data_IF_874865674535
#
_entry.id   IF_874865674535
#
_cell.length_a   1.000
_cell.length_b   1.000
_cell.length_c   1.000
_cell.angle_alpha   90.00
_cell.angle_beta   90.00
_cell.angle_gamma   90.00
#
_symmetry.space_group_name_H-M   'P 1'
#
loop_
_entity.id
_entity.type
_entity.pdbx_description
1 polymer ?
#
# COMPACT_ATOMS: atom_id res chain seq x y z
N UNK A 1 15.27 -48.31 -42.26
CA UNK A 1 15.53 -46.27 -42.39
C UNK A 1 14.85 -45.03 -43.36
N UNK A 2 14.18 -45.96 -44.22
CA UNK A 2 13.36 -44.77 -44.86
C UNK A 2 11.86 -44.78 -44.33
N UNK A 3 11.37 -45.71 -43.87
CA UNK A 3 9.84 -45.85 -43.38
C UNK A 3 9.67 -45.13 -41.87
N UNK A 4 11.30 -44.82 -41.17
CA UNK A 4 10.75 -44.33 -40.14
C UNK A 4 11.34 -42.31 -40.47
N UNK A 5 11.61 -42.13 -41.32
CA UNK A 5 11.75 -40.94 -42.11
C UNK A 5 10.58 -40.19 -42.54
N UNK A 6 9.75 -41.37 -43.38
CA UNK A 6 8.29 -40.78 -43.59
C UNK A 6 7.67 -40.39 -42.59
N UNK A 7 7.40 -41.32 -41.38
CA UNK A 7 6.61 -41.08 -40.62
C UNK A 7 7.11 -40.02 -39.91
N UNK A 8 8.31 -39.08 -39.56
CA UNK A 8 8.41 -37.95 -38.85
C UNK A 8 8.62 -37.41 -40.07
N UNK A 9 7.91 -37.37 -41.20
CA UNK A 9 7.77 -36.35 -42.20
C UNK A 9 6.01 -36.02 -41.74
N UNK A 10 5.34 -37.10 -41.99
CA UNK A 10 3.80 -36.80 -41.87
C UNK A 10 3.61 -36.55 -40.17
N UNK A 11 4.14 -36.51 -38.81
CA UNK A 11 3.92 -35.68 -38.04
C UNK A 11 4.90 -34.77 -37.78
N UNK A 12 5.57 -34.43 -38.34
CA UNK A 12 5.40 -32.90 -38.51
C UNK A 12 4.69 -32.02 -39.36
N UNK A 13 4.43 -32.65 -40.23
CA UNK A 13 3.21 -32.09 -41.13
C UNK A 13 2.03 -31.73 -40.14
N UNK A 14 1.60 -32.66 -39.74
CA UNK A 14 0.54 -32.63 -38.86
C UNK A 14 0.57 -31.94 -37.50
N UNK A 15 1.82 -31.85 -36.85
CA UNK A 15 1.68 -30.34 -36.00
C UNK A 15 1.72 -29.24 -36.77
N UNK A 16 2.43 -29.05 -37.88
CA UNK A 16 2.40 -27.70 -38.59
C UNK A 16 0.80 -27.24 -38.65
N UNK A 17 0.17 -28.56 -39.58
CA UNK A 17 -1.38 -28.05 -39.62
C UNK A 17 -1.91 -27.72 -38.58
N UNK A 18 -2.11 -28.48 -37.05
CA UNK A 18 -2.39 -28.19 -36.47
C UNK A 18 -2.26 -26.74 -35.63
N UNK A 19 -0.87 -26.22 -35.50
CA UNK A 19 -0.12 -24.83 -34.92
C UNK A 19 -1.25 -24.12 -35.88
N UNK A 20 -0.87 -24.06 -37.31
CA UNK A 20 -1.13 -23.08 -38.29
C UNK A 20 -2.96 -22.93 -38.15
N UNK A 21 -3.72 -24.34 -37.92
CA UNK A 21 -4.97 -23.86 -37.49
C UNK A 21 -5.41 -23.86 -36.40
N UNK A 22 -4.40 -23.39 -35.06
CA UNK A 22 -4.85 -22.87 -34.26
C UNK A 22 -3.95 -21.63 -34.27
N UNK A 23 -3.41 -20.73 -35.23
CA UNK A 23 -3.13 -19.55 -35.75
C UNK A 23 -3.95 -18.84 -36.14
N UNK A 24 -4.81 -19.71 -37.62
CA UNK A 24 -6.05 -18.91 -37.86
C UNK A 24 -7.20 -18.72 -36.88
N UNK A 25 -7.53 -19.81 -35.86
CA UNK A 25 -8.74 -19.73 -35.21
C UNK A 25 -8.16 -18.56 -34.40
N UNK A 26 -6.99 -18.56 -33.53
CA UNK A 26 -6.43 -17.31 -32.86
C UNK A 26 -6.48 -15.96 -33.58
N UNK A 27 -6.29 -15.73 -34.87
CA UNK A 27 -6.49 -15.02 -35.82
C UNK A 27 -7.75 -14.26 -35.68
N UNK A 28 -8.95 -15.73 -36.23
CA UNK A 28 -10.00 -15.14 -36.41
C UNK A 28 -11.10 -14.72 -35.02
N UNK A 29 -9.91 -15.04 -33.97
CA UNK A 29 -10.81 -14.80 -32.37
C UNK A 29 -10.30 -13.22 -31.93
N UNK A 30 -8.84 -12.99 -32.24
CA UNK A 30 -8.60 -11.85 -32.05
C UNK A 30 -9.26 -10.98 -33.31
N UNK A 31 -9.45 -10.93 -34.48
CA UNK A 31 -10.17 -9.96 -34.89
C UNK A 31 -12.03 -10.20 -34.61
N UNK A 32 -11.85 -10.74 -34.08
CA UNK A 32 -13.69 -10.84 -33.66
C UNK A 32 -13.80 -10.17 -32.25
N UNK A 33 -12.61 -10.37 -31.57
CA UNK A 33 -12.85 -9.58 -29.86
C UNK A 33 -12.13 -8.85 -29.48
N UNK A 34 -11.55 -8.26 -31.03
CA UNK A 34 -10.22 -6.87 -30.52
C UNK A 34 -11.31 -5.54 -29.79
N UNK A 35 -12.54 -5.12 -30.34
CA UNK A 35 -13.12 -4.62 -29.76
C UNK A 35 -13.24 -4.70 -27.80
N UNK A 36 -13.29 -5.74 -28.01
CA UNK A 36 -13.75 -5.79 -26.58
C UNK A 36 -11.94 -5.97 -25.49
N UNK A 37 -11.25 -6.67 -26.55
CA UNK A 37 -9.63 -6.87 -26.04
C UNK A 37 -9.38 -5.20 -25.56
N UNK A 38 -9.59 -4.28 -26.51
CA UNK A 38 -9.42 -2.68 -26.54
C UNK A 38 -10.00 -2.36 -25.22
N UNK A 39 -11.42 -2.59 -24.72
CA UNK A 39 -12.04 -1.82 -23.56
C UNK A 39 -11.34 -2.76 -22.70
N UNK A 40 -10.93 -4.00 -22.81
CA UNK A 40 -10.23 -4.56 -21.31
C UNK A 40 -8.78 -4.04 -21.25
N UNK A 41 -7.70 -3.51 -22.40
CA UNK A 41 -6.70 -2.71 -22.27
C UNK A 41 -6.91 -1.70 -21.62
N UNK A 42 -8.33 -0.68 -22.16
CA UNK A 42 -8.13 0.66 -21.55
C UNK A 42 -8.49 0.69 -20.28
N UNK A 43 -9.51 -0.34 -19.98
CA UNK A 43 -9.99 -0.75 -18.39
C UNK A 43 -8.09 -1.02 -17.64
N UNK A 44 -7.39 -1.73 -18.44
CA UNK A 44 -6.09 -1.92 -17.60
C UNK A 44 -5.12 -1.07 -17.31
N UNK A 45 -5.33 0.15 -18.82
CA UNK A 45 -4.83 1.06 -18.62
C UNK A 45 -5.36 2.16 -17.31
N UNK A 46 -6.61 2.62 -17.21
CA UNK A 46 -7.11 3.59 -16.33
C UNK A 46 -6.65 2.65 -14.94
N UNK A 47 -7.02 1.22 -14.60
CA UNK A 47 -6.84 0.43 -13.18
C UNK A 47 -5.40 1.07 -12.84
N UNK A 48 -4.21 0.95 -13.76
CA UNK A 48 -3.03 0.77 -13.53
C UNK A 48 -2.34 2.75 -13.10
N UNK A 49 -3.03 3.64 -14.16
CA UNK A 49 -2.89 4.86 -14.11
C UNK A 49 -3.36 5.36 -12.19
N UNK A 50 -5.46 4.82 -11.96
CA UNK A 50 -5.35 5.08 -10.68
C UNK A 50 -5.12 4.22 -9.80
N UNK A 51 -4.60 3.25 -9.56
CA UNK A 51 -3.29 2.75 -8.88
C UNK A 51 -2.45 3.56 -8.16
N UNK A 52 -2.24 3.58 -6.71
CA UNK A 52 -1.27 4.61 -6.08
C UNK A 52 -0.15 4.55 -6.90
N UNK A 53 0.68 5.64 -6.84
CA UNK A 53 2.11 6.05 -7.79
C UNK A 53 3.19 4.87 -7.67
N UNK A 54 3.86 5.39 -8.27
CA UNK A 54 5.09 4.42 -7.59
C UNK A 54 6.01 5.36 -6.19
N UNK A 55 6.09 4.56 -5.30
CA UNK A 55 6.74 4.84 -3.93
C UNK A 55 7.94 5.98 -5.16
N UNK A 56 8.05 7.53 -3.96
CA UNK A 56 9.03 8.52 -4.24
C UNK A 56 10.54 7.77 -4.24
N UNK A 57 11.37 8.22 -5.17
CA UNK A 57 12.91 7.48 -4.62
C UNK A 57 13.40 8.31 -3.79
N UNK A 58 13.07 9.53 -3.55
CA UNK A 58 13.64 10.68 -2.77
C UNK A 58 12.12 10.96 -1.53
N UNK A 59 12.86 11.23 -0.69
CA UNK A 59 12.01 11.67 0.94
C UNK A 59 12.90 12.44 1.87
N UNK A 60 12.08 13.52 2.04
CA UNK A 60 13.10 14.05 3.17
C UNK A 60 12.53 13.93 4.12
N UNK A 61 13.67 14.28 5.37
CA UNK A 61 13.04 14.06 6.78
C UNK A 61 13.75 14.85 7.53
N UNK A 62 13.39 15.58 8.38
CA UNK A 62 13.88 16.49 9.66
C UNK A 62 14.16 15.82 11.10
N UNK A 63 15.38 15.77 11.11
CA UNK A 63 16.04 15.47 12.14
C UNK A 63 15.72 15.88 13.39
N UNK A 64 17.19 16.77 13.95
CA UNK A 64 16.89 17.79 14.82
C UNK A 64 18.69 18.34 15.14
N UNK A 65 18.77 19.22 15.86
CA UNK A 65 20.10 19.99 16.13
C UNK A 65 21.77 19.10 15.71
N UNK A 66 22.38 19.90 14.89
CA UNK A 66 23.67 19.17 14.63
C UNK A 66 24.58 18.42 15.73
N UNK A 67 24.73 17.08 15.37
CA UNK A 67 25.49 15.85 16.68
C UNK A 67 24.27 15.59 17.36
N UNK A 68 23.15 16.04 17.70
CA UNK A 68 22.26 15.48 18.28
C UNK A 68 21.84 13.78 18.08
N UNK A 69 21.59 12.69 19.18
CA UNK A 69 21.03 11.59 18.90
C UNK A 69 20.23 11.31 17.59
N UNK A 70 19.56 11.46 17.25
CA UNK A 70 18.29 11.97 16.17
C UNK A 70 18.97 12.35 14.89
N UNK A 71 19.90 13.15 14.73
CA UNK A 71 20.82 13.68 13.40
C UNK A 71 21.64 12.26 13.16
N UNK A 72 22.41 11.57 14.21
CA UNK A 72 22.82 10.38 14.24
C UNK A 72 21.97 9.38 14.02
N UNK A 73 20.52 9.29 14.82
CA UNK A 73 19.66 8.06 14.22
C UNK A 73 19.28 8.27 12.74
N UNK A 74 19.23 9.65 12.25
CA UNK A 74 18.87 9.91 11.12
C UNK A 74 19.81 9.38 9.97
N UNK A 75 21.02 9.56 10.01
CA UNK A 75 22.29 8.83 9.33
C UNK A 75 21.98 7.24 8.89
N UNK A 76 21.77 6.40 10.31
CA UNK A 76 21.21 5.26 10.52
C UNK A 76 20.20 4.80 9.17
N UNK A 77 18.92 5.44 9.89
CA UNK A 77 18.02 5.76 8.41
C UNK A 77 17.76 5.75 6.97
N UNK A 78 19.00 6.44 7.07
CA UNK A 78 19.59 7.16 6.15
C UNK A 78 20.21 5.83 4.93
N UNK A 79 21.05 5.62 5.53
CA UNK A 79 21.69 4.29 5.19
C UNK A 79 20.93 2.96 4.69
N UNK A 80 20.31 2.73 6.03
CA UNK A 80 18.96 1.62 5.53
C UNK A 80 17.79 2.04 4.18
N UNK A 81 17.96 3.20 4.04
CA UNK A 81 16.93 3.81 2.84
C UNK A 81 17.52 3.49 1.81
N UNK A 82 18.80 3.48 1.29
CA UNK A 82 19.98 3.68 0.59
C UNK A 82 20.08 2.31 -0.13
N UNK A 83 20.12 1.37 1.04
CA UNK A 83 20.01 -0.04 0.73
C UNK A 83 19.28 -0.56 0.09
N UNK A 84 17.96 0.17 0.30
CA UNK A 84 16.87 -0.08 -0.49
C UNK A 84 16.44 0.00 -1.84
N UNK A 85 17.61 1.56 -2.85
CA UNK A 85 17.15 2.02 -3.38
C UNK A 85 16.32 3.41 -3.64
N UNK A 86 16.19 3.99 -2.34
CA UNK A 86 15.60 4.98 -1.89
C UNK A 86 16.24 6.03 -1.01
N UNK A 87 16.31 7.13 -1.52
CA UNK A 87 17.48 8.23 -1.09
C UNK A 87 16.88 9.39 -0.11
N UNK A 88 17.01 9.31 1.82
CA UNK A 88 16.69 9.93 2.44
C UNK A 88 17.46 10.90 2.57
N UNK A 89 16.43 12.37 2.28
CA UNK A 89 17.43 13.41 2.93
C UNK A 89 17.30 14.16 4.14
N UNK A 90 18.25 14.15 4.80
CA UNK A 90 18.10 14.10 6.50
C UNK A 90 18.40 16.28 6.26
N UNK A 91 17.24 16.73 6.91
CA UNK A 91 17.36 18.69 7.55
C UNK A 91 17.56 18.21 8.43
N UNK A 92 18.90 19.13 8.98
CA UNK A 92 18.97 19.37 10.37
C UNK A 92 18.13 20.79 11.03
N UNK A 93 17.46 20.34 11.72
CA UNK A 93 16.51 21.60 12.25
C UNK A 93 16.77 21.73 13.97
N UNK A 94 16.27 23.31 14.47
CA UNK A 94 16.21 23.43 15.97
C UNK A 94 15.60 22.13 16.95
N UNK A 95 15.21 21.65 16.12
CA UNK A 95 13.76 20.31 16.91
C UNK A 95 12.86 20.32 17.02
N UNK A 96 12.11 19.40 17.74
CA UNK A 96 10.66 19.28 17.60
C UNK A 96 9.82 19.93 17.79
N UNK A 97 9.60 21.31 17.81
CA UNK A 97 8.61 22.46 17.50
C UNK A 97 9.00 22.39 15.76
N UNK A 98 10.57 22.48 15.11
CA UNK A 98 10.66 23.37 14.03
C UNK A 98 10.06 21.85 12.83
N UNK A 99 10.05 21.17 13.50
CA UNK A 99 10.09 19.30 12.77
C UNK A 99 8.51 19.38 12.72
N UNK A 100 7.37 19.67 13.60
CA UNK A 100 6.05 19.93 13.66
C UNK A 100 5.52 20.77 12.90
N UNK A 101 5.89 22.05 12.55
CA UNK A 101 5.53 23.14 11.62
C UNK A 101 6.02 22.57 10.44
N UNK A 102 7.11 22.18 10.25
CA UNK A 102 7.39 21.90 8.34
C UNK A 102 6.88 20.73 8.27
N UNK A 103 6.70 19.84 9.13
CA UNK A 103 5.42 18.59 8.47
C UNK A 103 3.99 18.73 8.22
N UNK A 104 3.76 20.28 9.14
CA UNK A 104 2.11 20.68 8.75
C UNK A 104 2.06 21.96 7.56
N UNK A 105 3.49 22.26 7.10
CA UNK A 105 3.48 23.19 6.02
C UNK A 105 3.33 22.48 4.50
N UNK A 106 2.38 22.47 4.39
CA UNK A 106 2.32 21.64 2.84
C UNK A 106 2.88 22.32 1.66
N UNK A 107 3.69 23.38 1.91
CA UNK A 107 4.96 23.95 0.75
C UNK A 107 6.64 23.10 0.85
N UNK A 108 6.66 22.78 2.62
CA UNK A 108 7.78 22.27 2.87
C UNK A 108 7.95 21.13 2.30
N UNK A 109 9.12 20.22 1.84
CA UNK A 109 9.68 18.94 1.37
C UNK A 109 9.35 17.94 2.15
N UNK A 110 9.64 18.02 3.51
CA UNK A 110 9.56 17.31 4.61
C UNK A 110 8.58 16.48 4.97
N UNK A 111 8.55 15.38 4.89
CA UNK A 111 7.64 14.20 5.09
C UNK A 111 7.81 13.43 6.07
N UNK A 112 8.90 13.31 7.06
CA UNK A 112 8.89 12.72 7.83
C UNK A 112 9.87 13.32 8.80
N UNK A 113 9.94 13.16 10.68
CA UNK A 113 10.32 14.08 11.21
C UNK A 113 10.85 13.08 12.25
N UNK A 114 11.63 13.20 13.36
CA UNK A 114 12.08 12.73 14.51
C UNK A 114 11.11 13.64 15.56
N UNK A 115 10.25 13.39 16.33
CA UNK A 115 9.43 14.61 17.20
C UNK A 115 9.50 13.79 18.73
N UNK A 116 9.63 14.57 19.48
CA UNK A 116 9.64 14.34 20.87
C UNK A 116 8.27 13.91 21.18
N UNK A 117 7.42 12.80 22.11
CA UNK A 117 6.05 13.16 22.35
C UNK A 117 5.52 14.23 23.44
N UNK A 118 4.52 14.56 22.72
CA UNK A 118 3.69 15.67 23.35
C UNK A 118 4.18 17.24 22.81
N UNK A 119 5.47 16.89 21.59
CA UNK A 119 5.68 18.23 21.22
C UNK A 119 4.74 18.86 19.81
N UNK A 120 3.93 17.62 18.93
CA UNK A 120 2.82 18.06 18.75
C UNK A 120 1.29 18.56 19.33
N UNK A 121 0.54 19.19 18.89
CA UNK A 121 -1.05 19.46 19.26
C UNK A 121 -1.77 18.50 19.25
N UNK A 122 -2.51 17.97 20.10
CA UNK A 122 -3.32 17.05 19.98
C UNK A 122 -3.89 16.76 18.64
N UNK A 123 -4.35 15.90 17.64
CA UNK A 123 -4.63 15.44 16.78
C UNK A 123 -4.12 16.61 15.60
N UNK A 124 -3.17 17.21 15.56
CA UNK A 124 -2.42 17.49 14.73
C UNK A 124 -2.90 17.45 13.21
N UNK A 125 -3.35 18.06 12.47
CA UNK A 125 -4.13 18.08 10.96
C UNK A 125 -2.53 17.91 10.54
N UNK A 126 -3.59 17.03 8.93
CA UNK A 126 -2.29 16.61 8.32
C UNK A 126 -1.10 15.64 8.76
N UNK A 127 -1.13 15.48 9.52
CA UNK A 127 0.09 14.71 10.72
C UNK A 127 -0.30 13.30 11.21
N UNK A 128 0.70 12.43 10.99
CA UNK A 128 0.09 10.98 11.82
C UNK A 128 1.24 10.41 12.24
N UNK A 129 1.10 9.56 13.31
CA UNK A 129 2.36 8.59 13.99
C UNK A 129 2.90 7.44 13.30
N UNK A 130 3.60 7.15 13.08
CA UNK A 130 4.61 5.88 12.72
C UNK A 130 4.57 5.12 14.38
N UNK A 131 4.79 5.59 15.34
CA UNK A 131 4.64 5.30 16.37
C UNK A 131 6.66 5.82 17.43
N UNK A 132 6.67 5.95 18.79
CA UNK A 132 7.43 5.35 19.43
C UNK A 132 8.57 4.71 18.89
N UNK A 133 10.16 4.96 19.03
CA UNK A 133 11.29 4.36 18.32
C UNK A 133 12.18 4.69 19.96
N UNK A 134 12.58 5.43 20.47
CA UNK A 134 13.34 5.10 21.48
C UNK A 134 12.87 5.82 23.20
N UNK A 135 13.35 5.83 23.93
CA UNK A 135 13.00 6.90 25.88
C UNK A 135 14.22 7.83 25.15
N UNK A 136 13.69 9.08 25.48
CA UNK A 136 14.30 10.24 25.83
C UNK A 136 15.01 10.64 27.27
N UNK A 137 15.46 10.34 28.02
CA UNK A 137 15.10 10.86 29.79
C UNK A 137 15.66 12.41 29.76
N UNK A 138 15.38 12.86 31.06
CA UNK A 138 15.90 14.39 30.69
C UNK A 138 17.25 14.33 31.99
N UNK A 139 18.00 14.60 31.30
CA UNK A 139 19.46 14.81 32.17
C UNK A 139 19.55 15.93 32.75
N UNK A 140 19.68 16.14 33.90
CA UNK A 140 19.85 17.70 34.48
C UNK A 140 21.14 17.13 35.74
N UNK A 141 22.35 17.79 34.78
CA UNK A 141 23.67 17.44 35.55
C UNK A 141 23.71 19.30 36.50
N UNK A 142 24.55 18.77 37.60
CA UNK A 142 24.70 20.00 38.47
C UNK A 142 26.04 19.60 38.98
N UNK A 143 26.39 21.52 39.43
CA UNK A 143 28.07 21.38 39.59
C UNK A 143 27.79 21.48 40.95
N UNK A 144 28.30 20.39 41.89
CA UNK A 144 28.17 19.82 43.27
C UNK A 144 29.89 19.03 43.80
N UNK A 145 30.40 19.01 44.74
CA UNK A 145 31.63 18.10 45.15
C UNK A 145 30.92 16.59 45.62
N UNK A 146 29.69 17.20 46.00
CA UNK A 146 29.33 16.12 46.71
C UNK A 146 27.73 15.86 46.63
N UNK A 147 27.33 14.74 46.23
CA UNK A 147 25.08 14.85 45.89
C UNK A 147 24.54 15.14 46.48
N UNK A 148 23.68 16.73 46.41
CA UNK A 148 22.71 17.30 47.20
C UNK A 148 21.84 16.17 47.46
N UNK A 149 21.08 17.04 49.03
CA UNK A 149 19.85 16.72 49.38
C UNK A 149 18.84 16.71 48.07
N UNK A 150 17.75 15.48 48.00
CA UNK A 150 17.33 15.72 46.74
C UNK A 150 16.01 16.88 46.73
N UNK A 151 15.99 17.71 48.43
CA UNK A 151 14.48 18.75 47.63
C UNK A 151 15.72 20.49 47.47
N UNK A 152 17.50 20.04 47.64
CA UNK A 152 17.81 21.32 47.23
C UNK A 152 18.21 20.98 45.64
N UNK A 153 18.42 19.76 45.22
CA UNK A 153 18.45 19.57 43.78
C UNK A 153 17.23 19.97 42.88
N UNK A 154 16.61 19.17 43.41
CA UNK A 154 14.89 19.69 42.78
C UNK A 154 15.04 21.77 42.61
N UNK A 155 15.10 22.04 44.14
CA UNK A 155 14.75 23.50 43.98
C UNK A 155 16.16 24.10 42.96
N UNK A 156 17.45 23.72 42.97
CA UNK A 156 18.63 23.93 42.72
C UNK A 156 18.25 24.09 40.78
N UNK A 157 17.81 23.13 40.30
CA UNK A 157 17.28 22.83 39.17
C UNK A 157 16.08 24.11 38.55
N UNK A 158 14.96 24.32 39.23
CA UNK A 158 14.09 24.55 39.41
C UNK A 158 13.99 26.15 39.82
N UNK A 159 15.25 26.49 40.17
CA UNK A 159 15.67 27.95 40.76
C UNK A 159 16.71 28.98 40.71
N UNK A 160 17.61 28.02 39.98
CA UNK A 160 18.96 28.71 39.51
C UNK A 160 19.27 28.64 38.57
N UNK A 161 20.78 29.74 37.98
CA UNK A 161 20.88 29.73 36.66
C UNK A 161 20.95 28.37 35.93
N UNK A 162 20.16 27.79 35.49
CA UNK A 162 19.80 26.72 34.57
C UNK A 162 19.51 26.85 32.82
N UNK A 163 20.62 26.06 32.14
CA UNK A 163 19.87 26.00 30.82
C UNK A 163 18.98 24.80 30.23
N UNK A 164 18.25 25.17 29.87
CA UNK A 164 16.95 24.55 29.73
C UNK A 164 16.55 24.44 28.17
N UNK A 165 17.33 24.49 27.39
CA UNK A 165 17.88 23.99 25.53
C UNK A 165 17.28 25.35 25.04
N UNK A 166 17.22 25.38 23.84
CA UNK A 166 17.00 26.35 22.79
C UNK A 166 15.16 26.36 23.04
N UNK A 167 14.66 27.64 22.47
CA UNK A 167 13.47 27.16 22.40
C UNK A 167 12.42 26.93 21.35
N UNK A 168 13.17 26.33 20.39
CA UNK A 168 12.85 24.60 19.64
C UNK A 168 12.74 23.29 20.05
N UNK A 169 13.61 22.97 21.08
CA UNK A 169 13.94 21.63 21.74
C UNK A 169 13.24 21.05 22.37
N UNK A 170 13.10 20.12 22.50
CA UNK A 170 12.44 19.04 23.36
C UNK A 170 12.72 19.52 25.02
N UNK A 171 13.36 19.40 24.95
CA UNK A 171 14.46 20.22 26.32
C UNK A 171 13.57 20.89 26.59
N UNK A 172 13.65 22.27 26.10
CA UNK A 172 12.96 23.39 26.43
C UNK A 172 11.24 23.18 26.93
N UNK A 173 10.69 22.07 25.99
CA UNK A 173 9.13 22.23 26.06
C UNK A 173 8.85 21.26 27.03
N UNK A 174 9.90 20.06 27.42
CA UNK A 174 9.56 19.25 28.71
C UNK A 174 9.70 20.02 29.81
N UNK A 175 10.94 20.83 30.02
CA UNK A 175 11.03 21.84 31.41
C UNK A 175 9.89 23.08 31.56
N UNK A 176 9.48 23.66 30.22
CA UNK A 176 8.91 24.45 29.98
C UNK A 176 7.50 23.84 30.92
N UNK A 177 6.93 22.33 30.61
CA UNK A 177 5.84 21.69 31.12
C UNK A 177 6.16 21.67 32.65
N UNK A 178 7.58 21.54 32.84
CA UNK A 178 7.73 20.83 34.86
C UNK A 178 7.74 22.16 35.58
N UNK A 179 7.96 23.30 34.56
CA UNK A 179 7.73 24.42 35.47
C UNK A 179 6.47 25.09 36.00
N UNK A 180 5.42 24.50 34.63
CA UNK A 180 3.80 24.76 34.66
C UNK A 180 3.38 23.69 35.74
N UNK A 181 3.67 22.80 36.07
CA UNK A 181 3.23 21.98 36.87
C UNK A 181 3.83 21.98 38.45
N UNK A 182 4.29 22.58 38.30
CA UNK A 182 4.90 22.96 40.07
C UNK A 182 4.40 23.91 40.02
N UNK A 183 3.84 24.76 39.14
CA UNK A 183 3.52 26.20 39.63
C UNK A 183 4.29 27.40 39.69
N UNK A 184 5.65 27.29 38.85
CA UNK A 184 6.51 28.17 38.99
C UNK A 184 6.35 28.67 37.34
N UNK A 185 5.61 30.29 38.26
CA UNK A 185 5.22 30.95 37.41
C UNK A 185 6.14 32.18 37.46
N UNK A 186 7.30 33.06 38.27
CA UNK A 186 8.14 34.01 38.75
C UNK A 186 8.98 33.76 37.54
N UNK A 187 9.81 35.18 37.51
CA UNK A 187 11.18 35.16 37.12
C UNK A 187 11.90 34.12 36.19
N UNK A 188 11.41 34.26 34.65
CA UNK A 188 11.88 33.14 34.28
C UNK A 188 13.87 33.63 33.67
N UNK A 189 14.07 34.93 34.25
CA UNK A 189 15.13 35.25 33.28
C UNK A 189 16.74 34.56 34.11
N UNK A 190 16.40 33.34 35.03
CA UNK A 190 17.30 32.44 35.60
C UNK A 190 17.55 31.01 34.82
N UNK A 191 16.37 31.06 33.68
CA UNK A 191 16.66 30.11 33.02
C UNK A 191 17.53 30.78 31.37
N UNK A 192 18.16 29.81 31.01
CA UNK A 192 19.06 30.21 29.91
C UNK A 192 18.63 29.13 28.59
N UNK A 193 18.37 29.50 27.27
CA UNK A 193 18.35 29.10 26.42
C UNK A 193 19.60 28.97 25.48
N UNK A 194 20.84 28.06 26.27
CA UNK A 194 21.87 27.77 24.95
C UNK A 194 21.58 26.49 24.32
N UNK A 195 22.51 26.43 23.21
CA UNK A 195 22.27 24.86 22.61
C UNK A 195 23.06 24.21 23.25
N UNK A 196 22.88 23.15 23.61
CA UNK A 196 23.29 21.43 23.75
C UNK A 196 25.09 22.02 24.47
N UNK A 197 26.05 22.03 23.32
CA UNK A 197 27.11 22.59 23.38
C UNK A 197 27.35 23.34 24.15
N UNK A 198 26.98 24.70 23.75
CA UNK A 198 27.16 25.66 24.66
C UNK A 198 27.00 25.65 25.96
N UNK A 199 26.32 25.13 25.92
CA UNK A 199 25.23 24.74 27.18
C UNK A 199 26.65 24.00 28.65
N UNK A 200 26.78 23.06 27.96
CA UNK A 200 28.20 21.89 28.49
C UNK A 200 29.33 22.74 28.50
N UNK A 201 30.10 23.83 27.82
CA UNK A 201 30.71 24.96 27.97
C UNK A 201 30.76 25.53 28.86
N UNK A 202 29.94 26.27 29.20
CA UNK A 202 28.90 27.13 30.16
C UNK A 202 29.27 26.56 31.67
N UNK A 203 28.61 25.51 31.54
CA UNK A 203 28.49 24.42 32.92
C UNK A 203 30.08 23.91 33.11
N UNK A 204 31.31 23.52 32.37
CA UNK A 204 32.28 23.36 32.34
C UNK A 204 32.92 24.68 33.30
N UNK A 205 33.03 26.12 32.64
CA UNK A 205 33.46 26.88 32.83
C UNK A 205 33.11 27.85 34.28
N UNK A 206 31.89 26.94 34.98
CA UNK A 206 31.01 27.82 35.71
C UNK A 206 30.17 28.50 35.89
N UNK A 207 30.00 29.10 34.50
CA UNK A 207 29.29 29.94 34.32
C UNK A 207 27.69 29.85 34.37
N UNK A 208 27.10 28.13 34.52
CA UNK A 208 25.78 27.58 34.49
C UNK A 208 26.10 27.00 36.05
N UNK A 209 24.83 26.98 36.41
CA UNK A 209 24.60 26.16 37.74
C UNK A 209 23.94 24.77 37.49
N UNK A 210 23.17 24.54 36.37
CA UNK A 210 23.36 23.21 35.94
C UNK A 210 22.85 23.15 34.57
N UNK A 211 22.79 22.02 33.89
CA UNK A 211 22.47 21.88 32.77
C UNK A 211 21.56 20.77 32.49
N UNK A 212 20.03 20.90 31.73
CA UNK A 212 19.39 19.80 31.55
C UNK A 212 19.34 19.66 30.24
N UNK A 213 19.09 18.50 29.80
CA UNK A 213 19.08 17.94 28.36
C UNK A 213 18.47 16.71 27.93
N UNK A 214 17.39 16.53 27.14
CA UNK A 214 16.44 15.78 26.89
C UNK A 214 17.20 14.97 25.64
N UNK A 215 17.77 13.66 25.70
CA UNK A 215 18.42 13.19 24.79
C UNK A 215 18.71 11.73 25.07
N UNK A 216 19.04 10.52 23.96
CA UNK A 216 19.16 9.20 24.34
C UNK A 216 20.74 8.78 25.73
N UNK A 217 20.67 7.97 26.10
CA UNK A 217 21.94 7.74 27.07
C UNK A 217 23.43 7.67 25.56
N UNK A 218 23.32 7.52 24.57
CA UNK A 218 24.25 6.96 23.78
C UNK A 218 24.63 8.81 23.33
N UNK A 219 23.90 9.32 23.39
CA UNK A 219 23.91 11.27 23.14
C UNK A 219 25.72 11.28 23.54
N UNK A 220 26.38 11.97 22.16
CA UNK A 220 27.63 12.38 22.55
C UNK A 220 27.91 13.62 23.53
N UNK A 221 26.63 14.48 23.75
CA UNK A 221 26.54 15.25 24.85
C UNK A 221 25.90 14.96 26.07
N UNK A 222 25.55 14.10 25.82
CA UNK A 222 24.87 13.04 27.74
C UNK A 222 26.15 12.41 27.70
N UNK A 223 27.15 11.65 27.02
CA UNK A 223 28.39 11.48 27.33
C UNK A 223 29.70 12.20 27.37
N UNK A 224 29.77 13.28 27.28
CA UNK A 224 30.14 14.53 27.58
C UNK A 224 29.99 14.88 28.61
N UNK A 225 28.70 15.23 29.57
CA UNK A 225 28.58 15.14 30.53
C UNK A 225 28.92 14.27 31.78
N UNK A 226 28.60 13.17 31.63
CA UNK A 226 28.69 11.84 32.33
C UNK A 226 30.16 11.96 32.51
N UNK A 227 31.47 12.42 31.67
CA UNK A 227 32.42 12.12 31.90
C UNK A 227 33.30 13.79 32.94
N UNK A 228 32.37 14.31 32.83
CA UNK A 228 32.90 15.86 33.53
C UNK A 228 33.14 15.81 34.96
N UNK A 229 34.03 15.59 35.73
CA UNK A 229 34.39 15.24 36.93
C UNK A 229 33.96 16.54 37.74
N UNK A 230 33.19 16.21 39.15
CA UNK A 230 32.65 17.38 39.65
C UNK A 230 31.42 17.94 39.32
N UNK A 231 30.24 16.92 38.21
CA UNK A 231 29.47 16.68 37.65
C UNK A 231 29.05 15.94 38.89
N UNK A 232 27.55 16.15 39.49
CA UNK A 232 26.15 15.09 39.68
C UNK A 232 25.02 15.36 39.13
N UNK A 233 24.81 14.01 38.44
CA UNK A 233 23.42 13.52 38.05
C UNK A 233 22.71 14.15 38.76
N UNK A 234 21.12 14.58 38.74
CA UNK A 234 20.11 14.85 39.42
C UNK A 234 19.09 13.71 39.06
N UNK A 235 18.91 13.31 40.51
CA UNK A 235 17.25 12.20 40.00
C UNK A 235 16.50 12.80 40.38
N UNK A 236 15.19 12.50 39.70
CA UNK A 236 13.45 12.47 39.96
C UNK A 236 12.91 11.76 40.87
N UNK A 237 12.93 11.80 42.12
CA UNK A 237 12.03 10.93 42.93
C UNK A 237 10.63 11.00 42.27
N UNK A 238 9.97 11.96 41.83
CA UNK A 238 8.77 12.31 41.67
C UNK A 238 8.64 12.24 40.25
N UNK A 239 9.25 11.05 39.39
CA UNK A 239 9.13 10.90 37.93
C UNK A 239 8.09 10.42 37.95
N UNK A 240 7.58 9.37 38.44
CA UNK A 240 5.96 8.65 38.88
C UNK A 240 5.09 9.17 38.67
N UNK A 241 5.10 10.36 39.07
CA UNK A 241 3.82 11.22 39.68
C UNK A 241 4.00 12.00 38.40
N UNK A 242 4.79 13.17 37.75
CA UNK A 242 4.68 13.21 36.41
C UNK A 242 4.56 12.30 35.58
N UNK A 243 4.76 11.10 34.96
CA UNK A 243 4.06 10.16 34.19
C UNK A 243 2.71 10.45 34.64
N UNK A 244 2.25 10.05 35.45
CA UNK A 244 0.42 9.62 35.56
C UNK A 244 0.15 11.32 35.11
N UNK A 245 0.69 12.03 35.78
CA UNK A 245 -0.11 13.57 35.13
C UNK A 245 -0.13 13.84 34.00
N UNK A 246 0.84 13.84 32.81
CA UNK A 246 1.24 13.71 31.63
C UNK A 246 1.56 12.70 30.79
N UNK A 247 0.50 12.61 29.83
CA UNK A 247 0.78 10.91 28.85
C UNK A 247 2.12 11.41 27.71
N UNK A 248 2.68 11.90 27.56
CA UNK A 248 3.89 12.31 26.76
C UNK A 248 5.15 11.64 28.04
N UNK A 249 5.10 11.65 28.94
CA UNK A 249 5.78 11.30 30.05
C UNK A 249 5.78 9.97 30.29
N UNK A 250 6.79 9.27 30.75
CA UNK A 250 7.64 8.04 31.27
C UNK A 250 8.45 8.17 32.06
N UNK A 251 8.55 6.81 33.11
CA UNK A 251 9.60 6.86 34.02
C UNK A 251 10.43 6.08 33.60
N UNK A 252 11.80 5.67 33.59
CA UNK A 252 12.48 5.25 33.21
C UNK A 252 14.06 5.20 34.66
N UNK A 253 13.66 4.23 35.02
CA UNK A 253 14.90 3.86 36.10
C UNK A 253 16.33 3.66 35.50
N UNK A 254 17.79 4.14 36.28
CA UNK A 254 19.40 4.00 35.91
C UNK A 254 19.44 2.85 37.14
N UNK A 255 19.61 2.00 36.85
CA UNK A 255 20.14 0.81 38.26
C UNK A 255 21.38 1.41 38.74
N UNK A 256 21.58 1.22 40.00
CA UNK A 256 22.89 1.03 40.89
C UNK A 256 23.81 0.43 40.00
N UNK A 257 25.33 1.41 40.39
CA UNK A 257 26.26 1.33 39.45
C UNK A 257 26.04 1.35 37.75
N UNK A 258 25.02 1.55 37.11
CA UNK A 258 25.20 1.39 35.82
C UNK A 258 25.76 2.55 34.80
N UNK A 259 26.22 3.22 35.12
CA UNK A 259 26.82 4.64 34.31
C UNK A 259 27.90 4.02 34.70
N UNK A 260 28.78 3.76 36.32
CA UNK A 260 29.91 3.25 36.21
C UNK A 260 30.09 1.75 37.38
N UNK A 261 30.18 0.75 37.06
CA UNK A 261 30.30 -0.14 37.50
C UNK A 261 31.49 0.02 38.62
N UNK A 262 32.90 0.50 38.39
CA UNK A 262 34.50 0.99 39.34
C UNK A 262 33.84 1.61 40.43
N UNK A 263 33.16 2.60 40.38
CA UNK A 263 32.93 3.50 41.60
C UNK A 263 31.50 3.52 42.15
N UNK A 264 30.49 2.54 41.93
CA UNK A 264 29.16 2.18 42.12
C UNK A 264 28.20 3.25 41.41
N UNK A 265 28.64 4.06 40.10
CA UNK A 265 27.98 5.45 39.97
C UNK A 265 26.13 4.61 39.22
N UNK A 266 25.38 5.49 39.26
CA UNK A 266 24.82 5.93 41.32
C UNK A 266 25.08 4.60 41.99
N UNK A 267 24.90 5.58 43.12
CA UNK A 267 25.42 4.99 44.32
C UNK A 267 23.90 3.77 44.91
N UNK A 268 22.48 4.41 44.07
CA UNK A 268 21.47 3.85 44.26
C UNK A 268 20.92 3.60 42.81
N UNK A 269 19.69 2.90 42.78
CA UNK A 269 18.74 3.33 41.10
C UNK A 269 18.18 4.48 41.29
N UNK A 270 17.86 4.98 40.56
CA UNK A 270 18.03 6.71 40.10
C UNK A 270 16.77 6.68 39.34
N UNK A 271 15.37 7.00 39.43
CA UNK A 271 14.28 7.25 38.82
C UNK A 271 14.73 8.36 37.62
N UNK A 272 14.21 8.54 36.51
CA UNK A 272 14.37 9.25 35.50
C UNK A 272 13.09 9.63 35.22
N UNK A 273 12.95 11.16 34.90
CA UNK A 273 12.15 11.78 33.90
C UNK A 273 11.96 11.39 32.61
N UNK A 274 11.27 10.59 31.63
CA UNK A 274 11.46 10.63 30.43
C UNK A 274 10.25 10.86 29.42
N UNK A 275 10.91 10.81 27.68
CA UNK A 275 9.74 11.11 26.97
C UNK A 275 10.37 10.17 25.71
N UNK A 276 9.30 10.14 24.96
CA UNK A 276 10.23 9.13 23.71
C UNK A 276 10.25 9.77 22.29
N UNK A 277 10.79 9.64 21.59
CA UNK A 277 10.73 9.93 20.48
C UNK A 277 10.56 9.19 19.44
N UNK A 278 8.92 10.24 19.06
CA UNK A 278 8.08 9.50 17.60
C UNK A 278 8.64 9.47 16.38
N UNK A 279 8.21 8.81 15.12
CA UNK A 279 7.99 9.14 13.65
C UNK A 279 7.05 9.57 13.62
N UNK A 280 6.73 10.83 12.95
CA UNK A 280 5.54 11.53 12.72
C UNK A 280 6.13 11.99 11.20
N UNK A 281 4.68 12.06 10.66
CA UNK A 281 4.68 11.69 8.87
C UNK A 281 3.69 12.77 8.79
N UNK A 282 3.60 13.32 7.36
CA UNK A 282 2.60 13.45 6.44
C UNK A 282 1.98 12.48 6.14
N UNK A 283 0.72 12.62 6.60
CA UNK A 283 -0.34 11.95 6.09
C UNK A 283 -0.43 11.99 4.18
N UNK A 284 0.03 12.11 3.39
CA UNK A 284 0.61 12.07 1.84
C UNK A 284 1.55 11.75 2.20
N UNK A 285 2.18 10.95 3.02
CA UNK A 285 3.91 10.21 2.83
C UNK A 285 2.99 8.84 2.01
N UNK A 286 3.86 8.21 0.63
CA UNK A 286 3.47 7.28 0.31
C UNK A 286 3.65 5.76 0.91
N UNK A 287 2.45 5.23 1.72
CA UNK A 287 2.06 3.55 2.32
C UNK A 287 3.38 3.04 2.25
N UNK A 288 4.22 2.62 1.21
CA UNK A 288 5.65 1.59 0.97
C UNK A 288 6.63 2.39 1.71
N UNK A 289 7.02 3.89 1.66
CA UNK A 289 7.80 4.55 2.18
C UNK A 289 7.25 4.74 3.88
N UNK A 290 6.39 4.75 4.26
CA UNK A 290 5.67 4.41 6.07
C UNK A 290 6.20 3.07 6.33
N UNK A 291 6.12 2.03 5.78
CA UNK A 291 6.20 0.73 5.94
C UNK A 291 8.10 0.39 5.86
N UNK A 292 8.50 1.02 5.05
CA UNK A 292 9.97 0.97 5.15
C UNK A 292 10.68 1.88 6.28
N UNK A 293 9.93 3.06 6.79
CA UNK A 293 10.06 3.53 8.06
C UNK A 293 10.03 2.75 9.06
N UNK A 294 8.74 2.08 9.25
CA UNK A 294 8.80 1.00 10.20
C UNK A 294 9.61 -0.22 10.02
N UNK A 295 9.78 -0.53 8.98
CA UNK A 295 11.07 -1.91 8.96
C UNK A 295 12.62 -1.03 9.41
N UNK A 296 12.87 0.27 9.13
CA UNK A 296 13.82 0.63 9.72
C UNK A 296 13.75 0.70 10.85
N UNK A 297 13.06 1.28 11.67
CA UNK A 297 12.61 1.18 13.29
C UNK A 297 12.72 0.18 14.03
N UNK A 298 11.94 -0.85 13.41
CA UNK A 298 12.06 -2.54 14.19
C UNK A 298 13.81 -3.00 13.88
N UNK A 299 14.25 -2.73 12.88
CA UNK A 299 15.81 -3.44 12.52
C UNK A 299 17.06 -2.47 13.21
N UNK A 300 16.64 -1.47 13.77
CA UNK A 300 17.73 -0.35 14.09
C UNK A 300 17.54 -0.03 15.85
N UNK A 301 15.64 0.17 16.17
CA UNK A 301 15.81 0.43 17.45
C UNK A 301 14.63 -0.15 17.64
N UNK A 302 14.78 -1.46 17.66
CA UNK A 302 14.13 -2.74 17.46
C UNK A 302 14.87 -3.61 19.16
N UNK A 303 16.54 -3.07 18.76
CA UNK A 303 17.88 -3.71 19.42
C UNK A 303 17.41 -3.59 20.97
N UNK A 304 18.59 -4.13 21.65
CA UNK A 304 18.67 -3.48 22.96
C UNK A 304 19.21 -2.02 23.14
N UNK A 305 18.77 -1.27 24.11
CA UNK A 305 19.74 0.02 24.61
C UNK A 305 19.48 0.14 25.84
N UNK A 306 20.22 0.95 26.34
CA UNK A 306 20.77 1.08 27.71
C UNK A 306 19.35 1.19 28.85
N UNK A 307 18.02 1.92 28.11
CA UNK A 307 16.47 1.82 28.81
C UNK A 307 15.49 0.75 28.23
N UNK A 308 15.65 0.36 27.26
CA UNK A 308 15.09 -0.59 26.40
C UNK A 308 15.66 -2.03 26.09
N UNK A 309 14.19 -2.81 25.92
CA UNK A 309 14.65 -4.56 25.99
C UNK A 309 14.52 -4.53 24.44
N UNK A 310 15.44 -5.88 24.03
CA UNK A 310 15.27 -5.83 22.68
C UNK A 310 13.31 -6.45 22.12
N UNK A 311 13.31 -5.69 20.82
CA UNK A 311 11.47 -5.86 20.72
C UNK A 311 10.20 -4.82 21.19
N UNK A 312 11.24 -3.64 21.98
CA UNK A 312 10.45 -3.12 23.00
C UNK A 312 10.01 -1.85 22.08
N UNK A 313 10.85 -1.48 21.04
CA UNK A 313 10.45 -0.53 20.32
C UNK A 313 10.37 -0.92 18.73
N UNK A 314 10.05 -0.50 17.48
CA UNK A 314 9.29 0.19 17.53
C UNK A 314 7.04 0.13 18.52
N UNK A 315 6.45 0.95 18.88
CA UNK A 315 5.23 1.00 19.58
C UNK A 315 4.52 2.04 19.81
N UNK A 316 3.31 1.95 19.93
CA UNK A 316 2.80 3.07 20.37
C UNK A 316 2.21 3.54 21.91
N UNK A 317 3.13 4.79 21.76
CA UNK A 317 3.00 4.83 23.55
C UNK A 317 2.15 6.33 23.60
N UNK A 318 2.42 7.28 23.21
CA UNK A 318 1.87 8.21 22.75
C UNK A 318 0.53 8.17 21.93
N UNK A 319 -0.98 8.74 22.34
CA UNK A 319 -2.26 8.43 22.04
C UNK A 319 -2.84 10.00 21.13
N UNK A 320 -1.77 10.79 21.51
CA UNK A 320 -2.15 12.37 21.12
C UNK A 320 -2.08 12.50 19.53
N UNK A 321 -1.21 11.98 18.58
CA UNK A 321 -1.83 11.22 17.17
C UNK A 321 -2.55 10.65 16.86
N UNK A 322 -2.97 10.46 15.48
CA UNK A 322 -3.47 10.00 14.19
C UNK A 322 -2.80 8.61 14.00
N UNK A 323 -3.18 7.41 14.66
CA UNK A 323 -1.99 5.91 13.94
C UNK A 323 -2.04 6.03 12.59
N UNK A 324 -1.14 6.20 11.92
CA UNK A 324 -0.70 5.48 10.57
C UNK A 324 -1.39 4.24 10.12
N UNK A 325 -2.62 3.85 9.13
CA UNK A 325 -2.98 2.73 9.20
C UNK A 325 -2.33 1.95 8.67
N UNK A 326 -0.70 1.75 7.83
CA UNK A 326 0.12 1.13 7.51
C UNK A 326 1.15 1.05 9.07
N UNK A 327 1.04 2.02 10.30
CA UNK A 327 1.17 1.34 11.15
C UNK A 327 1.09 0.33 11.74
N UNK A 328 -0.77 0.60 11.70
CA UNK A 328 -1.75 -0.27 12.60
C UNK A 328 -1.22 -1.38 12.01
N UNK A 329 -1.53 -1.93 10.49
CA UNK A 329 -1.38 -3.10 9.99
C UNK A 329 0.16 -3.96 10.08
N UNK A 330 1.26 -2.85 10.63
CA UNK A 330 2.78 -3.52 10.90
C UNK A 330 2.37 -4.23 12.25
N UNK A 331 2.09 -3.00 13.31
CA UNK A 331 1.73 -3.67 14.39
C UNK A 331 0.97 -4.91 14.53
N UNK A 332 -0.09 -4.91 13.97
CA UNK A 332 -1.25 -6.21 14.36
C UNK A 332 -0.27 -7.26 13.12
N UNK A 333 0.47 -7.36 12.33
CA UNK A 333 0.54 -8.86 11.67
C UNK A 333 1.81 -8.74 10.96
N UNK A 334 2.58 -7.70 11.79
CA UNK A 334 4.55 -7.96 11.30
C UNK A 334 4.60 -7.60 10.05
N UNK A 335 6.49 -7.36 9.58
CA UNK A 335 6.38 -7.33 8.61
C UNK A 335 6.13 -8.10 7.31
N UNK A 336 5.61 -7.20 6.26
CA UNK A 336 5.12 -8.10 4.98
C UNK A 336 5.76 -8.98 4.57
N UNK A 337 5.74 -10.34 4.35
CA UNK A 337 6.34 -11.31 3.79
C UNK A 337 6.86 -11.29 2.24
N UNK A 338 6.46 -10.31 1.52
CA UNK A 338 7.06 -10.13 -0.05
C UNK A 338 8.50 -9.12 0.82
N UNK A 339 8.51 -8.12 1.35
CA UNK A 339 9.49 -7.21 2.00
C UNK A 339 10.84 -7.95 2.49
N UNK A 340 10.43 -9.32 3.17
CA UNK A 340 11.25 -9.86 3.79
C UNK A 340 11.94 -10.92 3.03
N UNK A 341 11.53 -10.99 1.83
CA UNK A 341 12.09 -11.99 1.14
C UNK A 341 12.84 -11.65 -0.35
N UNK A 342 12.17 -10.60 -0.60
CA UNK A 342 12.86 -9.76 -2.13
C UNK A 342 13.25 -8.38 -1.66
N UNK A 343 13.90 -7.82 -2.76
CA UNK A 343 13.86 -6.40 -2.70
C UNK A 343 12.79 -5.80 -2.79
N UNK A 344 12.85 -4.31 -2.11
CA UNK A 344 12.24 -3.41 -1.91
C UNK A 344 11.05 -2.77 -3.12
N UNK A 345 11.44 -2.61 -3.96
CA UNK A 345 10.95 -2.01 -5.45
C UNK A 345 9.85 -3.40 -6.12
N UNK A 346 10.86 -4.56 -5.84
CA UNK A 346 10.12 -6.02 -6.34
C UNK A 346 8.65 -6.31 -5.50
N UNK A 347 8.95 -6.08 -4.50
CA UNK A 347 7.82 -6.45 -3.04
C UNK A 347 7.22 -5.29 -3.71
N UNK A 348 7.57 -4.43 -3.68
CA UNK A 348 6.23 -3.17 -4.17
C UNK A 348 5.80 -3.35 -5.61
N UNK A 349 6.27 -3.90 -6.72
CA UNK A 349 5.36 -3.76 -7.88
C UNK A 349 4.95 -5.22 -7.93
N UNK A 350 5.27 -6.24 -7.20
CA UNK A 350 4.65 -7.47 -6.84
C UNK A 350 2.95 -7.06 -6.25
N UNK A 351 3.07 -6.13 -4.93
CA UNK A 351 2.26 -5.80 -4.06
C UNK A 351 0.91 -5.20 -5.04
N UNK A 352 1.58 -4.11 -6.04
CA UNK A 352 0.47 -3.25 -7.00
C UNK A 352 -0.28 -4.45 -8.07
N UNK A 353 0.50 -5.10 -8.89
CA UNK A 353 0.41 -5.98 -9.52
C UNK A 353 -0.61 -7.21 -9.15
N UNK A 354 -0.63 -7.09 -7.82
CA UNK A 354 -2.21 -7.68 -7.13
C UNK A 354 -2.85 -7.31 -7.28
N UNK A 355 -3.06 -5.95 -6.51
CA UNK A 355 -3.88 -4.84 -6.17
C UNK A 355 -4.65 -4.79 -7.84
N UNK A 356 -3.97 -4.61 -8.48
CA UNK A 356 -4.22 -4.13 -9.94
C UNK A 356 -5.31 -4.98 -10.41
N UNK A 357 -4.04 -5.85 -10.85
CA UNK A 357 -4.70 -7.42 -11.67
C UNK A 357 -5.84 -8.01 -11.17
N UNK A 358 -5.93 -8.10 -9.65
CA UNK A 358 -7.48 -9.34 -9.27
C UNK A 358 -8.46 -8.69 -9.36
N UNK A 359 -9.08 -7.33 -9.25
CA UNK A 359 -10.07 -6.90 -9.51
C UNK A 359 -10.54 -6.83 -10.91
N UNK A 360 -9.53 -6.68 -11.72
CA UNK A 360 -9.16 -6.72 -13.36
C UNK A 360 -9.73 -8.21 -13.92
N UNK A 361 -8.83 -9.49 -13.00
CA UNK A 361 -9.47 -10.52 -13.69
C UNK A 361 -10.85 -11.04 -13.17
N UNK A 362 -11.22 -10.52 -12.24
CA UNK A 362 -12.52 -10.70 -11.16
C UNK A 362 -13.67 -10.23 -12.62
N UNK A 363 -13.55 -9.12 -13.19
CA UNK A 363 -14.23 -8.11 -14.39
C UNK A 363 -13.96 -9.07 -15.30
N UNK A 364 -12.78 -9.30 -16.13
CA UNK A 364 -12.24 -9.75 -17.03
C UNK A 364 -12.59 -11.37 -17.61
N UNK A 365 -12.51 -12.01 -16.42
CA UNK A 365 -13.13 -13.80 -16.70
C UNK A 365 -14.44 -13.99 -17.21
N UNK A 366 -15.41 -13.13 -16.27
CA UNK A 366 -17.09 -13.50 -16.51
C UNK A 366 -17.23 -13.31 -18.51
N UNK A 367 -16.46 -11.49 -18.70
CA UNK A 367 -16.59 -10.85 -20.05
C UNK A 367 -16.15 -11.95 -21.17
N UNK A 368 -14.96 -12.35 -20.98
CA UNK A 368 -13.87 -13.73 -21.94
C UNK A 368 -15.25 -14.71 -22.05
N UNK A 369 -15.32 -15.82 -20.81
CA UNK A 369 -16.08 -16.44 -20.82
C UNK A 369 -17.27 -16.06 -21.48
N UNK A 370 -18.33 -15.38 -21.66
CA UNK A 370 -19.50 -14.77 -22.43
C UNK A 370 -19.80 -14.62 -23.42
N UNK A 371 -18.14 -14.23 -23.68
CA UNK A 371 -17.89 -13.57 -25.25
C UNK A 371 -18.34 -15.04 -26.35
N UNK A 372 -17.56 -15.66 -26.62
CA UNK A 372 -18.35 -17.52 -27.49
C UNK A 372 -19.44 -17.70 -27.56
N UNK A 373 -20.80 -17.25 -26.35
CA UNK A 373 -22.18 -17.40 -26.08
C UNK A 373 -22.66 -16.52 -26.55
N UNK A 374 -22.34 -14.77 -27.13
CA UNK A 374 -22.80 -14.00 -27.45
C UNK A 374 -22.36 -14.18 -28.92
N UNK A 375 -21.46 -14.30 -29.29
CA UNK A 375 -21.34 -14.45 -30.82
C UNK A 375 -22.01 -15.92 -31.46
N UNK A 376 -22.10 -16.99 -30.69
CA UNK A 376 -23.46 -18.01 -31.18
C UNK A 376 -24.67 -17.36 -31.05
N UNK A 377 -25.15 -16.56 -30.19
CA UNK A 377 -26.97 -16.57 -29.92
C UNK A 377 -27.42 -15.35 -30.93
N UNK A 378 -25.80 -14.71 -31.53
CA UNK A 378 -26.17 -13.18 -33.04
C UNK A 378 -26.11 -13.94 -33.79
N UNK A 379 -25.30 -15.04 -34.42
CA UNK A 379 -25.21 -15.63 -35.68
C UNK A 379 -26.35 -16.51 -35.01
N UNK A 380 -27.15 -17.19 -34.37
CA UNK A 380 -27.87 -18.34 -34.26
C UNK A 380 -29.83 -17.07 -34.49
N UNK A 381 -29.57 -15.58 -33.89
CA UNK A 381 -30.39 -15.00 -33.89
C UNK A 381 -30.70 -14.11 -35.36
N UNK A 382 -29.46 -13.85 -36.32
CA UNK A 382 -29.68 -13.69 -38.06
C UNK A 382 -30.48 -15.40 -38.52
N UNK A 383 -29.82 -16.30 -38.53
CA UNK A 383 -30.77 -17.67 -38.85
C UNK A 383 -32.10 -17.79 -38.53
N UNK A 384 -32.81 -17.49 -36.90
CA UNK A 384 -34.04 -17.21 -36.95
C UNK A 384 -34.81 -16.70 -37.40
N UNK A 385 -34.11 -15.11 -38.02
CA UNK A 385 -34.90 -14.02 -38.60
C UNK A 385 -34.92 -14.48 -40.31
N UNK A 386 -34.09 -15.12 -40.53
CA UNK A 386 -34.19 -15.73 -42.09
C UNK A 386 -35.07 -16.97 -42.37
N UNK A 387 -35.12 -17.69 -41.42
CA UNK A 387 -36.47 -18.70 -41.16
C UNK A 387 -37.65 -17.81 -40.80
N UNK A 388 -37.61 -17.08 -40.05
CA UNK A 388 -38.84 -16.08 -39.86
C UNK A 388 -39.43 -15.40 -40.99
N UNK A 389 -38.30 -14.67 -41.85
CA UNK A 389 -38.75 -14.51 -43.38
C UNK A 389 -38.84 -15.78 -44.29
N UNK A 390 -38.78 -16.90 -44.24
CA UNK A 390 -39.07 -17.88 -44.77
C UNK A 390 -40.02 -18.51 -44.76
N UNK A 391 -40.51 -18.17 -43.34
CA UNK A 391 -42.13 -19.06 -42.94
C UNK A 391 -43.01 -17.65 -43.69
N UNK A 392 -42.67 -16.88 -43.38
CA UNK A 392 -44.07 -15.79 -43.73
C UNK A 392 -44.14 -16.10 -45.49
N UNK A 393 -43.15 -16.20 -46.51
CA UNK A 393 -42.91 -16.08 -47.37
C UNK A 393 -43.71 -17.46 -48.08
N UNK A 394 -43.77 -18.52 -47.40
CA UNK A 394 -44.15 -20.32 -47.27
C UNK A 394 -45.58 -19.64 -47.25
N UNK A 395 -46.43 -19.04 -46.02
CA UNK A 395 -47.09 -18.80 -46.12
C UNK A 395 -48.16 -17.67 -46.83
N UNK A 396 -47.41 -16.85 -47.54
CA UNK A 396 -48.13 -16.20 -48.78
C UNK A 396 -48.46 -16.72 -49.76
N UNK A 397 -47.33 -17.77 -49.90
CA UNK A 397 -47.38 -19.16 -51.22
C UNK A 397 -48.91 -19.78 -51.09
N UNK A 398 -49.01 -20.09 -49.94
CA UNK A 398 -49.92 -21.27 -49.38
C UNK A 398 -51.53 -20.28 -49.54
N UNK A 399 -51.49 -19.10 -49.09
CA UNK A 399 -52.56 -18.37 -49.42
C UNK A 399 -52.96 -17.82 -50.52
N UNK A 400 -51.74 -17.59 -51.08
CA UNK A 400 -52.49 -16.75 -52.35
C UNK A 400 -50.97 -17.01 -53.99
N UNK A 401 -50.87 -17.83 -53.84
CA UNK A 401 -49.87 -18.52 -55.04
C UNK A 401 -50.98 -18.26 -56.77
N UNK A 402 -49.77 -17.14 -57.12
CA UNK A 402 -49.90 -16.87 -58.47
C UNK A 402 -48.90 -17.45 -59.90
N UNK A 403 -49.49 -18.81 -60.21
CA UNK A 403 -48.43 -19.49 -61.16
C UNK A 403 -47.81 -18.05 -62.56
N UNK A 404 -47.97 -16.99 -62.73
CA UNK A 404 -47.92 -15.82 -63.58
C UNK A 404 -46.12 -15.37 -62.80
N UNK A 405 -46.45 -15.23 -61.71
CA UNK A 405 -45.24 -14.59 -60.54
C UNK A 405 -44.12 -15.41 -60.42
N UNK A 406 -44.12 -17.22 -60.83
CA UNK A 406 -42.97 -18.41 -60.25
C UNK A 406 -41.74 -17.63 -60.38
N UNK A 407 -41.48 -17.03 -61.46
CA UNK A 407 -40.12 -16.33 -61.47
C UNK A 407 -39.51 -15.29 -60.52
N UNK A 408 -40.48 -14.61 -60.05
CA UNK A 408 -40.21 -13.49 -59.00
C UNK A 408 -40.17 -14.19 -57.81
N UNK A 409 -40.94 -15.33 -57.38
CA UNK A 409 -41.04 -16.36 -56.08
C UNK A 409 -40.02 -16.70 -56.13
N UNK A 410 -38.87 -17.43 -57.15
CA UNK A 410 -37.90 -18.14 -57.61
C UNK A 410 -36.22 -17.00 -57.34
N UNK A 411 -36.75 -15.56 -57.70
CA UNK A 411 -35.71 -14.51 -57.24
C UNK A 411 -35.45 -14.36 -56.06
N UNK A 412 -36.67 -14.31 -55.24
CA UNK A 412 -36.76 -14.51 -53.72
C UNK A 412 -35.90 -15.02 -53.06
N UNK A 413 -36.24 -16.38 -53.58
CA UNK A 413 -35.60 -17.35 -53.03
C UNK A 413 -34.14 -17.92 -53.09
N UNK A 414 -33.81 -16.73 -54.43
CA UNK A 414 -32.34 -16.65 -55.04
C UNK A 414 -31.72 -15.75 -53.99
N UNK A 415 -32.48 -15.09 -53.77
CA UNK A 415 -31.96 -13.62 -53.13
C UNK A 415 -32.06 -14.05 -51.37
N UNK A 416 -32.47 -14.75 -50.42
CA UNK A 416 -32.60 -15.58 -49.17
C UNK A 416 -31.13 -16.95 -49.02
N UNK A 417 -31.39 -17.48 -50.04
CA UNK A 417 -30.13 -17.99 -50.63
C UNK A 417 -28.93 -17.39 -50.25
N UNK A 418 -28.67 -16.62 -51.11
CA UNK A 418 -27.28 -15.38 -51.34
C UNK A 418 -27.02 -15.06 -49.96
N UNK A 419 -28.15 -14.78 -49.47
CA UNK A 419 -27.51 -13.95 -48.06
C UNK A 419 -27.35 -15.08 -47.24
N UNK A 420 -27.77 -16.19 -47.40
CA UNK A 420 -27.05 -17.21 -46.26
C UNK A 420 -25.42 -17.92 -46.61
N UNK A 421 -25.36 -17.67 -47.98
CA UNK A 421 -23.85 -18.16 -48.12
C UNK A 421 -22.87 -17.51 -47.42
N UNK A 422 -23.50 -15.92 -47.77
CA UNK A 422 -23.12 -14.58 -47.30
C UNK A 422 -22.45 -15.08 -45.92
N UNK A 423 -22.93 -15.73 -45.15
CA UNK A 423 -22.75 -16.16 -43.54
C UNK A 423 -21.50 -16.61 -42.79
N UNK A 424 -20.75 -16.18 -42.24
CA UNK A 424 -19.81 -16.59 -41.30
C UNK A 424 -20.74 -17.46 -40.31
N UNK A 425 -20.69 -18.97 -40.77
CA UNK A 425 -21.32 -19.62 -39.77
C UNK A 425 -19.94 -20.55 -38.35
N UNK A 426 -20.15 -20.48 -37.22
CA UNK A 426 -19.40 -21.44 -36.37
C UNK A 426 -19.95 -22.44 -36.32
N UNK A 427 -19.08 -23.43 -36.35
CA UNK A 427 -19.12 -25.33 -36.15
C UNK A 427 -20.54 -25.04 -35.33
N UNK A 428 -20.39 -24.59 -34.19
CA UNK A 428 -21.31 -25.11 -33.17
C UNK A 428 -23.05 -24.55 -33.52
N UNK A 429 -23.28 -23.70 -34.56
CA UNK A 429 -24.47 -23.43 -35.06
C UNK A 429 -24.39 -24.15 -36.53
N UNK A 430 -23.42 -25.11 -37.15
CA UNK A 430 -23.10 -25.25 -38.37
C UNK A 430 -24.93 -25.89 -38.74
N UNK A 431 -25.26 -26.99 -37.91
CA UNK A 431 -26.44 -27.55 -38.26
C UNK A 431 -27.69 -26.72 -38.48
N UNK A 432 -28.27 -25.57 -36.91
CA UNK A 432 -29.35 -24.92 -37.95
C UNK A 432 -29.24 -24.27 -39.39
N UNK A 433 -27.86 -23.95 -39.90
CA UNK A 433 -27.60 -23.54 -40.90
C UNK A 433 -27.68 -23.85 -41.54
N UNK A 434 -26.94 -25.35 -41.82
CA UNK A 434 -27.84 -26.14 -43.13
C UNK A 434 -29.34 -26.76 -43.33
N UNK A 435 -30.25 -26.69 -42.02
CA UNK A 435 -31.31 -26.96 -41.94
C UNK A 435 -32.25 -25.48 -42.80
N UNK A 436 -31.63 -24.51 -42.33
CA UNK A 436 -32.43 -23.25 -43.01
C UNK A 436 -31.99 -23.58 -44.77
N UNK A 437 -30.92 -23.86 -45.29
CA UNK A 437 -30.79 -23.94 -46.30
C UNK A 437 -31.45 -25.27 -47.00
N UNK A 438 -31.74 -26.45 -46.23
CA UNK A 438 -32.39 -27.45 -46.56
C UNK A 438 -33.82 -26.94 -46.50
N UNK A 439 -34.24 -26.16 -46.12
CA UNK A 439 -35.92 -25.40 -45.84
C UNK A 439 -36.22 -24.63 -47.04
N UNK A 440 -35.12 -23.57 -47.76
CA UNK A 440 -34.95 -23.00 -48.80
C UNK A 440 -35.14 -23.41 -49.94
N UNK A 441 -34.21 -24.62 -50.20
CA UNK A 441 -34.60 -25.75 -51.70
C UNK A 441 -35.74 -26.30 -51.38
N UNK A 442 -36.52 -26.86 -49.90
CA UNK A 442 -37.55 -27.42 -49.86
C UNK A 442 -38.98 -26.46 -50.68
N UNK A 443 -39.15 -25.26 -50.07
CA UNK A 443 -39.81 -24.32 -50.67
C UNK A 443 -39.63 -24.15 -52.53
N UNK A 444 -38.57 -23.93 -52.62
CA UNK A 444 -38.20 -24.04 -53.72
C UNK A 444 -38.21 -24.88 -55.02
N UNK A 445 -38.39 -26.15 -54.31
CA UNK A 445 -38.75 -27.43 -54.80
C UNK A 445 -40.59 -27.27 -55.37
N UNK A 446 -41.22 -27.07 -54.07
CA UNK A 446 -42.51 -26.90 -54.11
C UNK A 446 -43.11 -25.79 -55.04
N UNK A 447 -42.46 -24.83 -55.55
CA UNK A 447 -42.46 -23.68 -56.61
C UNK A 447 -42.11 -23.91 -57.61
N UNK A 448 -41.21 -24.64 -58.03
CA UNK A 448 -40.69 -25.73 -59.23
C UNK A 448 -41.98 -26.70 -59.84
N UNK A 449 -42.51 -27.25 -58.51
CA UNK A 449 -43.17 -28.46 -59.00
C UNK A 449 -44.65 -27.86 -59.22
N UNK A 450 -45.13 -26.26 -58.65
CA UNK A 450 -46.39 -25.84 -58.36
C UNK A 450 -47.06 -26.42 -57.61
N UNK A 451 -46.64 -26.77 -56.39
CA UNK A 451 -47.56 -27.55 -55.39
C UNK A 451 -48.48 -26.48 -55.20
N UNK A 452 -48.08 -25.25 -54.83
CA UNK A 452 -48.94 -24.61 -54.15
C UNK A 452 -50.43 -24.26 -55.30
N UNK A 453 -50.02 -24.82 -56.24
CA UNK A 453 -51.19 -24.36 -57.36
C UNK A 453 -52.86 -25.88 -57.05
N UNK A 454 -52.50 -26.73 -55.88
CA UNK A 454 -53.73 -27.51 -56.00
C UNK A 454 -54.41 -27.75 -54.28
N UNK A 455 -55.33 -27.70 -53.95
CA UNK A 455 -55.31 -27.88 -52.61
C UNK A 455 -55.45 -28.89 -51.89
N UNK A 456 -53.87 -29.27 -52.17
CA UNK A 456 -52.90 -30.02 -51.03
C UNK A 456 -52.99 -29.65 -49.89
N UNK A 457 -53.08 -30.46 -48.82
CA UNK A 457 -52.77 -31.05 -47.60
C UNK A 457 -51.03 -30.53 -47.00
N UNK A 458 -51.12 -29.30 -46.31
CA UNK A 458 -49.04 -28.79 -46.50
C UNK A 458 -48.40 -30.09 -46.58
N UNK A 459 -47.63 -30.42 -46.65
CA UNK A 459 -46.56 -31.66 -46.64
C UNK A 459 -45.78 -31.31 -45.45
N UNK A 460 -45.79 -31.97 -44.50
CA UNK A 460 -45.26 -31.76 -43.38
C UNK A 460 -43.78 -31.97 -43.75
N UNK A 461 -42.73 -30.64 -43.08
CA UNK A 461 -41.23 -30.71 -43.06
C UNK A 461 -41.30 -32.34 -42.04
N UNK A 462 -39.65 -32.53 -42.80
CA UNK A 462 -39.51 -33.69 -41.86
C UNK A 462 -38.91 -33.65 -40.87
N UNK A 463 -39.48 -34.49 -39.77
CA UNK A 463 -39.44 -34.23 -38.17
C UNK A 463 -38.13 -33.92 -38.21
N UNK A 464 -37.77 -33.05 -37.28
CA UNK A 464 -36.65 -32.55 -36.80
C UNK A 464 -36.06 -33.90 -35.63
N UNK A 465 -34.97 -34.28 -35.46
CA UNK A 465 -34.49 -36.00 -35.38
C UNK A 465 -34.75 -35.23 -33.01
N UNK A 466 -35.67 -35.66 -32.69
CA UNK A 466 -35.46 -35.75 -31.36
C UNK A 466 -34.23 -35.81 -30.38
N UNK A 467 -33.23 -34.80 -30.34
CA UNK A 467 -32.04 -35.04 -29.64
C UNK A 467 -32.54 -35.50 -28.42
N UNK A 468 -32.73 -36.74 -27.66
CA UNK A 468 -32.76 -37.02 -25.94
C UNK A 468 -31.98 -35.97 -25.46
N UNK A 469 -33.09 -35.44 -24.40
CA UNK A 469 -32.26 -34.30 -23.23
C UNK A 469 -31.53 -35.21 -22.02
N UNK A 470 -29.97 -35.46 -22.20
CA UNK A 470 -29.59 -36.18 -21.52
C UNK A 470 -29.75 -35.82 -20.03
N UNK A 471 -30.91 -36.16 -19.31
CA UNK A 471 -31.09 -35.56 -17.68
C UNK A 471 -30.41 -36.12 -16.95
N UNK A 472 -28.93 -35.55 -16.81
CA UNK A 472 -27.58 -35.88 -16.09
C UNK A 472 -28.37 -35.64 -14.00
N UNK A 473 -29.29 -35.68 -13.83
CA UNK A 473 -29.34 -35.82 -12.56
C UNK A 473 -28.39 -36.40 -11.55
N UNK A 474 -27.30 -36.12 -10.84
CA UNK A 474 -26.25 -36.43 -9.69
C UNK A 474 -26.15 -35.06 -8.79
N UNK A 475 -27.06 -35.81 -7.86
CA UNK A 475 -27.02 -35.48 -6.29
C UNK A 475 -25.25 -35.83 -5.36
N UNK A 476 -24.96 -35.09 -4.59
CA UNK A 476 -23.81 -35.52 -3.44
C UNK A 476 -22.85 -34.83 -3.19
N UNK A 477 -22.99 -34.32 -2.11
CA UNK A 477 -21.59 -34.10 -1.17
C UNK A 477 -21.05 -33.06 -1.72
#
# INVERSE_FOLDING_TARGET
MATVREDLQDQIIAIRETVMDSWKDLKSFVQETWPALTILLVILIIAVWVADPAPPRHVVMATGPAGSSNQMLGQRYQQYFAQRGITLELVATEGSVENVHRLQDLQDKVMAGFVMAGAAPHHAKGIQTLGSINYQPLWCFYRSPVPLPIKERETLILSHNVNMGTPNSGTHLLMQEMLKLNHITGDLSKFKQHADEQAIELLRDGQLDSVCIVDTYESPNVQKLLKIEGLQLSEFERAEAYARMVPAIEMVTIPEGALDLSTNRPLASSPMIATTTEILIDERLHPAIQTLFLMAAKDINGKESFFSKEGQFPVFMDSTQHRSKEAEIFYEKGTPLLMEVLPFWLAEFIRRLFVTLLPFFAVAYPVIRSMPNYHKNRVRGKINRMYGALKFFEQSLVTAYDPGQKVSYLAQLDAMEREALGMKVPKSVASDYYTLRSSIDFVRNCVLRDSYNAHATPLQPPSSIEVAADDGDGDDV
#
